data_IF_643212732441
#
_entry.id   IF_643212732441
#
_cell.length_a   1.000
_cell.length_b   1.000
_cell.length_c   1.000
_cell.angle_alpha   90.00
_cell.angle_beta   90.00
_cell.angle_gamma   90.00
#
_symmetry.space_group_name_H-M   'P 1'
#
loop_
_entity.id
_entity.type
_entity.pdbx_description
1 polymer ?
#
# COMPACT_ATOMS: atom_id res chain seq x y z
N UNK A 1 -11.63 7.11 15.63
CA UNK A 1 -12.67 6.51 16.83
C UNK A 1 -12.44 5.66 17.66
N UNK A 2 -12.01 6.44 19.06
CA UNK A 2 -11.95 5.76 20.09
C UNK A 2 -13.25 4.62 20.47
N UNK A 3 -14.05 5.23 19.94
CA UNK A 3 -15.33 4.34 20.44
C UNK A 3 -16.26 3.74 19.51
N UNK A 4 -15.49 3.26 18.36
CA UNK A 4 -15.86 2.49 17.34
C UNK A 4 -16.58 1.13 17.78
N UNK A 5 -17.58 0.76 17.55
CA UNK A 5 -17.96 -0.81 18.02
C UNK A 5 -17.00 -1.60 18.30
N UNK A 6 -16.51 -2.39 18.76
CA UNK A 6 -15.68 -3.51 18.83
C UNK A 6 -16.26 -4.91 19.44
N UNK A 7 -16.81 -6.10 18.48
CA UNK A 7 -17.03 -6.99 18.95
C UNK A 7 -16.47 -7.86 19.57
N UNK A 8 -14.58 -7.84 19.13
CA UNK A 8 -14.13 -8.78 19.95
C UNK A 8 -12.58 -7.82 20.16
N UNK A 9 -12.20 -8.23 21.20
CA UNK A 9 -11.26 -6.89 21.82
C UNK A 9 -10.12 -8.31 22.07
N UNK A 10 -9.33 -7.69 21.62
CA UNK A 10 -7.97 -8.94 22.10
C UNK A 10 -6.92 -7.80 23.38
N UNK A 11 -6.22 -8.86 24.22
CA UNK A 11 -5.35 -8.06 24.97
C UNK A 11 -4.14 -7.16 24.41
N UNK A 12 -4.08 -6.06 24.56
CA UNK A 12 -2.94 -5.07 23.93
C UNK A 12 -1.73 -5.28 23.72
N UNK A 13 -1.44 -6.60 24.62
CA UNK A 13 0.04 -6.89 24.85
C UNK A 13 0.70 -8.13 23.38
N UNK A 14 -0.66 -8.70 22.99
CA UNK A 14 -0.28 -9.61 21.90
C UNK A 14 -0.08 -8.37 20.50
N UNK A 15 -0.80 -7.69 20.17
CA UNK A 15 -0.46 -7.03 19.04
C UNK A 15 0.49 -6.40 19.35
N UNK A 16 1.47 -5.47 20.86
CA UNK A 16 2.28 -4.90 21.23
C UNK A 16 3.71 -6.13 19.94
N UNK A 17 3.33 -7.60 21.05
CA UNK A 17 4.34 -8.40 21.00
C UNK A 17 4.26 -8.96 19.33
N UNK A 18 3.52 -9.04 18.84
CA UNK A 18 2.83 -9.32 17.34
C UNK A 18 4.33 -8.14 16.42
N UNK A 19 4.57 -7.40 16.62
CA UNK A 19 5.01 -5.87 15.98
C UNK A 19 6.51 -6.18 16.43
N UNK A 20 6.92 -6.19 18.00
CA UNK A 20 8.03 -6.32 18.06
C UNK A 20 8.55 -7.53 17.18
N UNK A 21 8.18 -8.77 17.09
CA UNK A 21 8.22 -9.80 16.59
C UNK A 21 8.75 -9.54 15.01
N UNK A 22 7.54 -9.27 14.21
CA UNK A 22 7.70 -8.70 13.08
C UNK A 22 8.81 -7.55 12.47
N UNK A 23 9.35 -6.57 13.43
CA UNK A 23 10.32 -5.73 13.17
C UNK A 23 11.20 -6.59 13.11
N UNK A 24 11.32 -7.11 14.38
CA UNK A 24 12.91 -7.77 14.45
C UNK A 24 12.83 -8.76 13.28
N UNK A 25 11.95 -9.90 12.50
CA UNK A 25 12.05 -10.40 11.67
C UNK A 25 12.39 -9.65 10.19
N UNK A 26 11.93 -8.63 10.09
CA UNK A 26 12.41 -7.40 9.29
C UNK A 26 13.57 -7.17 8.96
N UNK A 27 14.38 -6.51 10.35
CA UNK A 27 15.53 -5.71 10.36
C UNK A 27 16.38 -6.64 10.63
N UNK A 28 16.48 -7.98 11.73
CA UNK A 28 17.78 -9.00 11.46
C UNK A 28 18.20 -9.44 10.15
N UNK A 29 17.57 -9.69 9.42
CA UNK A 29 18.21 -10.35 8.16
C UNK A 29 18.63 -8.60 7.48
N UNK A 30 18.22 -7.68 7.09
CA UNK A 30 18.65 -6.95 6.59
C UNK A 30 20.08 -6.25 6.86
N UNK A 31 20.28 -6.67 8.44
CA UNK A 31 21.70 -6.28 9.35
C UNK A 31 22.65 -7.42 9.10
N UNK A 32 22.29 -8.77 9.49
CA UNK A 32 22.77 -9.19 9.26
C UNK A 32 23.82 -10.34 8.07
N UNK A 33 22.66 -10.12 7.29
CA UNK A 33 23.00 -10.79 5.84
C UNK A 33 22.66 -9.78 5.01
N UNK A 34 23.14 -8.42 4.73
CA UNK A 34 22.19 -7.56 3.65
C UNK A 34 22.83 -7.79 2.58
N UNK A 35 21.57 -8.76 1.46
CA UNK A 35 21.22 -8.88 0.34
C UNK A 35 21.23 -7.82 -0.38
N UNK A 36 21.00 -7.40 -2.25
CA UNK A 36 21.07 -6.62 -2.63
C UNK A 36 19.58 -6.90 -2.97
N UNK A 37 18.64 -8.01 -2.99
CA UNK A 37 17.29 -7.66 -2.75
C UNK A 37 16.65 -6.95 -1.50
N UNK A 38 17.21 -6.92 -0.76
CA UNK A 38 16.71 -6.56 0.38
C UNK A 38 16.61 -4.86 -0.14
N UNK A 39 17.71 -4.36 -0.03
CA UNK A 39 18.03 -3.10 -0.72
C UNK A 39 16.77 -2.35 -2.14
N UNK A 40 16.97 -3.40 -2.90
CA UNK A 40 16.00 -2.88 -3.94
C UNK A 40 14.45 -3.27 -3.55
N UNK A 41 14.22 -3.98 -2.78
CA UNK A 41 12.65 -3.62 -2.09
C UNK A 41 12.64 -2.15 -1.25
N UNK A 42 13.73 -1.82 -0.27
CA UNK A 42 13.40 -0.49 0.20
C UNK A 42 13.63 0.33 -0.73
N UNK A 43 14.24 0.54 -2.02
CA UNK A 43 14.17 1.31 -2.78
C UNK A 43 12.62 1.38 -4.08
N UNK A 44 11.75 0.01 -3.82
CA UNK A 44 11.07 -0.07 -4.74
C UNK A 44 9.75 0.77 -3.55
N UNK A 45 9.61 0.51 -2.50
CA UNK A 45 8.75 1.75 -1.46
C UNK A 45 8.72 2.83 -1.29
N UNK A 46 10.17 3.31 -1.48
CA UNK A 46 11.16 4.81 -1.47
C UNK A 46 10.58 5.40 -3.09
N UNK A 47 9.98 4.33 -4.02
CA UNK A 47 9.58 4.65 -5.79
C UNK A 47 8.13 4.82 -5.45
N UNK A 48 7.18 4.12 -4.47
CA UNK A 48 5.72 4.23 -4.46
C UNK A 48 5.38 5.46 -3.95
N UNK A 49 6.45 6.13 -2.63
CA UNK A 49 6.11 7.62 -2.04
C UNK A 49 6.77 8.54 -3.26
N UNK A 50 8.08 8.28 -3.97
CA UNK A 50 7.72 9.24 -5.17
C UNK A 50 6.68 9.40 -6.13
N UNK A 51 5.69 8.53 -6.04
CA UNK A 51 5.18 8.08 -6.85
C UNK A 51 3.77 8.94 -6.57
N UNK A 52 3.15 8.46 -5.37
CA UNK A 52 2.09 9.44 -4.63
C UNK A 52 2.38 10.09 -4.44
N UNK A 53 3.42 11.02 -4.82
CA UNK A 53 3.38 12.65 -4.54
C UNK A 53 3.01 13.56 -5.14
N UNK A 54 3.58 12.73 -6.75
CA UNK A 54 2.54 14.04 -8.15
C UNK A 54 1.40 13.08 -8.13
N UNK A 55 0.99 12.35 -8.20
CA UNK A 55 -0.31 11.40 -8.99
C UNK A 55 -1.19 11.76 -7.50
N UNK A 56 -1.34 11.36 -6.63
CA UNK A 56 -2.12 11.58 -4.92
C UNK A 56 -2.68 12.86 -4.58
N UNK A 57 -1.19 13.53 -4.09
CA UNK A 57 -0.98 14.34 -3.45
C UNK A 57 -1.42 16.03 -4.18
N UNK A 58 -0.67 15.95 -5.12
CA UNK A 58 -0.37 17.00 -6.48
C UNK A 58 -2.02 16.46 -7.38
N UNK A 59 -2.62 15.48 -7.41
CA UNK A 59 -3.61 15.13 -7.99
C UNK A 59 -3.40 15.31 -9.72
N UNK A 60 -1.90 14.94 -9.93
CA UNK A 60 -1.45 15.33 -11.53
C UNK A 60 -2.11 14.19 -12.53
N UNK A 61 -2.54 14.34 -13.23
CA UNK A 61 -3.56 12.95 -14.35
C UNK A 61 -2.76 13.41 -15.33
N UNK A 62 -1.68 12.55 -16.15
CA UNK A 62 -1.37 12.14 -17.09
C UNK A 62 -2.55 12.75 -18.03
N UNK A 63 -1.96 12.99 -19.62
CA UNK A 63 -2.40 13.35 -20.88
C UNK A 63 -2.75 12.32 -21.60
N UNK A 64 -4.02 11.49 -21.33
CA UNK A 64 -4.58 10.19 -22.20
C UNK A 64 -4.48 9.15 -21.28
N UNK A 65 -4.79 9.24 -20.27
CA UNK A 65 -5.13 8.49 -18.94
C UNK A 65 -7.00 8.15 -19.54
N UNK A 66 -7.62 8.52 -19.81
CA UNK A 66 -8.36 8.22 -20.17
C UNK A 66 -9.02 7.86 -21.00
N UNK A 67 -8.31 7.87 -22.30
CA UNK A 67 -8.52 6.38 -23.39
C UNK A 67 -7.81 5.62 -22.84
N UNK A 68 -6.22 5.51 -22.25
CA UNK A 68 -6.14 4.21 -21.81
C UNK A 68 -7.10 3.18 -21.34
N UNK A 69 -7.31 4.26 -20.34
CA UNK A 69 -8.79 3.80 -19.34
C UNK A 69 -9.58 3.05 -20.03
N UNK A 70 -10.21 3.86 -21.00
CA UNK A 70 -11.36 3.01 -21.90
C UNK A 70 -10.72 1.79 -23.02
N UNK A 71 -9.37 2.01 -23.74
CA UNK A 71 -9.11 0.60 -24.31
C UNK A 71 -9.19 -0.39 -23.36
N UNK A 72 -8.04 -0.57 -21.87
CA UNK A 72 -8.44 -1.63 -21.11
C UNK A 72 -9.99 -2.31 -20.84
N UNK A 73 -10.50 -1.13 -20.68
CA UNK A 73 -11.82 -1.82 -20.38
C UNK A 73 -12.45 -2.10 -21.17
N UNK A 74 -12.82 -2.07 -22.91
CA UNK A 74 -13.24 -2.85 -24.04
C UNK A 74 -12.42 -4.10 -23.99
N UNK A 75 -10.82 -4.32 -23.68
CA UNK A 75 -9.82 -5.52 -23.96
C UNK A 75 -10.64 -6.78 -22.73
N UNK A 76 -10.96 -5.98 -21.43
CA UNK A 76 -11.11 -6.61 -20.40
C UNK A 76 -12.79 -7.28 -20.10
N UNK A 77 -13.49 -6.23 -20.72
CA UNK A 77 -15.09 -6.29 -20.78
C UNK A 77 -15.37 -6.11 -19.20
N UNK A 78 -14.66 -5.31 -18.46
CA UNK A 78 -15.25 -4.56 -17.16
C UNK A 78 -15.74 -3.34 -16.93
N UNK A 79 -16.08 -2.96 -16.14
CA UNK A 79 -17.47 -2.10 -16.19
C UNK A 79 -17.22 -1.54 -14.73
N UNK A 80 -17.21 0.11 -14.57
CA UNK A 80 -16.80 0.79 -13.20
C UNK A 80 -18.19 0.23 -12.35
N UNK A 81 -18.01 -0.03 -11.41
CA UNK A 81 -18.83 -0.36 -10.15
C UNK A 81 -20.14 0.80 -10.35
N UNK A 82 -21.34 0.80 -10.21
CA UNK A 82 -22.67 1.65 -9.82
C UNK A 82 -22.15 2.12 -8.09
N UNK A 83 -21.17 1.94 -7.76
CA UNK A 83 -21.48 2.49 -6.63
C UNK A 83 -20.81 4.11 -6.54
N UNK A 84 -21.28 4.80 -5.97
CA UNK A 84 -21.21 6.55 -5.74
C UNK A 84 -20.67 6.83 -4.39
N UNK A 85 -19.61 7.32 -4.46
CA UNK A 85 -18.90 7.61 -3.05
C UNK A 85 -20.43 8.67 -2.80
N UNK A 86 -21.16 8.89 -1.77
CA UNK A 86 -21.96 10.08 -1.45
C UNK A 86 -21.00 10.26 0.04
#
# INVERSE_FOLDING_TARGET
MPDAPRPFKVPIIIPVVAVLISAALVVLPIVYDPKLEYLAVLGFFALGVVIYIPFVYYKYRLPGMDGFTRAVQYLTLAAPSPYKDD
#
